data_IF_944416723279
#
_entry.id   IF_944416723279
#
_cell.length_a   1.000
_cell.length_b   1.000
_cell.length_c   1.000
_cell.angle_alpha   90.00
_cell.angle_beta   90.00
_cell.angle_gamma   90.00
#
_symmetry.space_group_name_H-M   'P 1'
#
loop_
_entity.id
_entity.type
_entity.pdbx_description
1 polymer ?
#
# COMPACT_ATOMS: atom_id res chain seq x y z
N UNK A 1 -30.31 -25.09 -11.17
CA UNK A 1 -29.57 -24.36 -11.99
C UNK A 1 -28.35 -23.38 -10.63
N UNK A 2 -27.33 -24.13 -10.85
CA UNK A 2 -25.69 -23.72 -9.84
C UNK A 2 -26.00 -22.17 -10.81
N UNK A 3 -26.09 -21.06 -9.92
CA UNK A 3 -25.51 -20.09 -9.92
C UNK A 3 -24.29 -19.46 -9.60
N UNK A 4 -23.53 -19.76 -10.76
CA UNK A 4 -22.25 -19.78 -10.12
C UNK A 4 -21.96 -18.12 -10.21
N UNK A 5 -21.96 -17.45 -9.00
CA UNK A 5 -21.20 -16.19 -8.90
C UNK A 5 -20.41 -15.75 -9.72
N UNK A 6 -21.03 -14.57 -10.21
CA UNK A 6 -19.35 -14.12 -10.95
C UNK A 6 -18.31 -14.10 -10.57
N UNK A 7 -18.04 -13.45 -9.54
CA UNK A 7 -16.71 -13.21 -8.64
C UNK A 7 -16.24 -14.38 -8.12
N UNK A 8 -16.77 -15.80 -8.41
CA UNK A 8 -16.06 -17.26 -7.96
C UNK A 8 -15.28 -17.58 -9.43
N UNK A 9 -14.92 -16.75 -10.61
CA UNK A 9 -14.31 -17.05 -11.36
C UNK A 9 -12.67 -16.36 -10.89
N UNK A 10 -12.54 -15.16 -9.74
CA UNK A 10 -11.28 -14.99 -9.54
C UNK A 10 -10.69 -15.76 -9.00
N UNK A 11 -9.09 -16.29 -8.85
CA UNK A 11 -8.66 -17.21 -8.27
C UNK A 11 -7.79 -16.55 -6.70
N UNK A 12 -8.64 -17.43 -6.08
CA UNK A 12 -8.07 -17.13 -4.47
C UNK A 12 -6.74 -17.62 -4.05
N UNK A 13 -6.21 -17.72 -4.91
CA UNK A 13 -4.21 -18.27 -4.32
C UNK A 13 -4.04 -17.37 -4.77
N UNK A 14 -4.24 -16.00 -5.30
CA UNK A 14 -3.39 -15.12 -5.37
C UNK A 14 -2.98 -14.12 -4.24
N UNK A 15 -2.05 -13.60 -4.16
CA UNK A 15 -1.25 -12.75 -3.33
C UNK A 15 -2.98 -11.49 -2.83
N UNK A 16 -3.50 -10.97 -1.91
CA UNK A 16 -4.32 -10.21 -1.63
C UNK A 16 -4.83 -9.14 -2.36
N UNK A 17 -3.42 -8.06 -2.92
CA UNK A 17 -4.02 -7.35 -3.55
C UNK A 17 -4.03 -7.72 -5.32
N UNK A 18 -3.11 -8.48 -5.52
CA UNK A 18 -3.85 -9.37 -7.13
C UNK A 18 -4.80 -9.67 -7.29
N UNK A 19 -5.33 -9.90 -6.11
CA UNK A 19 -6.99 -10.83 -6.20
C UNK A 19 -8.05 -9.96 -6.17
N UNK A 20 -8.11 -8.98 -5.40
CA UNK A 20 -8.60 -7.52 -5.15
C UNK A 20 -8.51 -6.74 -6.65
N UNK A 21 -7.22 -6.58 -7.39
CA UNK A 21 -7.49 -6.26 -8.95
C UNK A 21 -8.38 -7.31 -9.72
N UNK A 22 -7.94 -8.62 -9.77
CA UNK A 22 -8.89 -9.75 -10.30
C UNK A 22 -10.58 -9.62 -9.82
N UNK A 23 -10.70 -9.37 -8.67
CA UNK A 23 -12.18 -9.09 -8.39
C UNK A 23 -12.56 -7.69 -9.03
N UNK A 24 -12.06 -6.90 -8.86
CA UNK A 24 -12.24 -5.60 -10.17
C UNK A 24 -12.39 -5.53 -11.18
N UNK A 25 -11.26 -6.33 -12.08
CA UNK A 25 -11.57 -6.60 -13.15
C UNK A 25 -12.73 -7.16 -13.67
N UNK A 26 -13.20 -8.35 -12.84
CA UNK A 26 -14.18 -9.15 -13.06
C UNK A 26 -15.35 -8.41 -12.89
N UNK A 27 -15.74 -7.52 -11.98
CA UNK A 27 -16.84 -6.75 -11.74
C UNK A 27 -16.67 -5.57 -13.08
N UNK A 28 -15.65 -5.05 -13.94
CA UNK A 28 -15.66 -4.33 -14.65
C UNK A 28 -16.65 -4.64 -15.77
N UNK A 29 -16.15 -6.39 -16.25
CA UNK A 29 -16.66 -7.15 -17.52
C UNK A 29 -18.32 -7.04 -17.76
N UNK A 30 -19.00 -6.66 -16.46
CA UNK A 30 -20.14 -6.40 -16.86
C UNK A 30 -20.70 -4.71 -16.79
N UNK A 31 -19.59 -3.86 -16.47
CA UNK A 31 -19.81 -2.65 -16.69
C UNK A 31 -19.73 -1.75 -15.47
N UNK A 32 -19.40 -2.93 -14.11
CA UNK A 32 -19.08 -2.37 -13.06
C UNK A 32 -17.89 -1.78 -12.93
N UNK A 33 -17.50 -0.38 -13.47
CA UNK A 33 -16.38 0.30 -13.10
C UNK A 33 -16.24 1.10 -13.54
N UNK A 34 -15.29 2.52 -12.70
CA UNK A 34 -15.59 4.13 -12.86
C UNK A 34 -15.24 3.94 -14.14
N UNK A 35 -15.76 5.43 -15.24
CA UNK A 35 -15.39 5.69 -16.37
C UNK A 35 -14.33 6.93 -16.22
N UNK A 36 -14.11 7.23 -15.04
CA UNK A 36 -12.95 8.15 -15.11
C UNK A 36 -12.03 8.09 -13.72
N UNK A 37 -10.85 8.18 -14.10
CA UNK A 37 -9.97 8.35 -12.71
C UNK A 37 -10.39 9.11 -11.41
N UNK A 38 -11.18 10.10 -11.67
CA UNK A 38 -11.65 11.41 -11.10
C UNK A 38 -12.27 10.61 -9.90
N UNK A 39 -13.53 9.70 -10.20
CA UNK A 39 -14.45 8.79 -9.09
C UNK A 39 -13.57 7.64 -8.31
N UNK A 40 -12.21 7.53 -8.98
CA UNK A 40 -11.34 6.34 -7.93
C UNK A 40 -10.98 7.45 -6.87
N UNK A 41 -10.62 8.40 -7.34
CA UNK A 41 -9.69 9.15 -6.47
C UNK A 41 -10.79 9.92 -5.27
N UNK A 42 -11.84 10.24 -5.60
CA UNK A 42 -12.97 10.73 -5.23
C UNK A 42 -13.38 9.67 -4.12
N UNK A 43 -13.52 8.62 -3.99
CA UNK A 43 -13.88 7.42 -3.66
C UNK A 43 -12.37 7.26 -2.60
N UNK A 44 -10.72 7.29 -2.95
CA UNK A 44 -10.35 7.05 -2.29
C UNK A 44 -10.10 8.24 -0.90
N UNK A 45 -10.65 9.49 -1.19
CA UNK A 45 -10.94 10.60 -0.02
C UNK A 45 -11.70 10.07 1.01
N UNK A 46 -13.28 9.63 0.54
CA UNK A 46 -14.49 8.85 1.37
C UNK A 46 -13.66 8.47 2.44
N UNK A 47 -13.01 6.66 1.67
CA UNK A 47 -12.51 5.92 2.35
C UNK A 47 -11.44 6.69 3.59
N UNK A 48 -10.44 7.31 3.64
CA UNK A 48 -9.98 7.87 4.04
C UNK A 48 -10.66 8.96 5.19
N UNK A 49 -11.73 9.62 4.87
CA UNK A 49 -12.45 10.03 5.79
C UNK A 49 -13.04 9.58 6.74
N UNK A 50 -13.89 8.27 6.23
CA UNK A 50 -14.03 7.11 7.09
C UNK A 50 -13.30 6.78 8.11
N UNK A 51 -11.79 6.17 7.54
CA UNK A 51 -10.96 5.53 8.19
C UNK A 51 -10.67 6.71 9.21
N UNK A 52 -10.73 8.08 9.50
CA UNK A 52 -10.64 9.22 10.25
C UNK A 52 -11.75 9.24 11.39
N UNK A 53 -13.02 8.86 10.63
CA UNK A 53 -14.05 9.05 11.83
C UNK A 53 -13.93 7.88 12.74
N UNK A 54 -13.15 7.11 12.69
CA UNK A 54 -12.95 5.65 13.53
C UNK A 54 -11.72 5.74 14.28
N UNK A 55 -10.77 7.04 14.15
CA UNK A 55 -9.42 6.95 15.03
C UNK A 55 -9.80 7.34 16.51
N UNK A 56 -11.13 8.00 16.78
CA UNK A 56 -11.99 8.43 18.50
C UNK A 56 -12.44 7.41 18.79
N UNK A 57 -12.96 6.46 17.78
CA UNK A 57 -14.49 5.33 18.48
C UNK A 57 -13.55 4.48 18.05
N UNK A 58 -13.26 3.68 19.01
CA UNK A 58 -12.16 2.43 19.14
C UNK A 58 -12.62 0.87 18.67
N UNK A 59 -13.99 0.89 18.13
CA UNK A 59 -14.29 -0.13 17.72
C UNK A 59 -12.72 -0.77 16.64
N UNK A 60 -12.16 -1.88 17.09
CA UNK A 60 -11.19 -1.87 15.79
C UNK A 60 -11.88 -2.92 15.07
N UNK A 61 -12.52 -3.66 14.81
CA UNK A 61 -13.29 -4.32 13.75
C UNK A 61 -13.91 -3.32 12.66
N UNK A 62 -14.55 -2.12 13.16
CA UNK A 62 -15.00 -0.93 12.06
C UNK A 62 -13.30 -0.24 11.39
N UNK A 63 -12.89 -0.01 12.11
CA UNK A 63 -11.03 0.52 11.52
C UNK A 63 -10.31 -0.54 10.68
N UNK A 64 -10.84 -1.79 11.01
CA UNK A 64 -9.91 -2.49 10.26
C UNK A 64 -10.71 -2.63 9.40
N UNK A 65 -12.04 -2.58 8.65
CA UNK A 65 -12.70 -2.61 7.43
C UNK A 65 -13.09 -1.49 6.77
N UNK A 66 -12.74 -0.18 7.31
CA UNK A 66 -12.36 1.13 6.78
C UNK A 66 -10.58 0.92 6.15
N UNK A 67 -10.27 0.46 6.98
CA UNK A 67 -8.52 0.27 5.99
C UNK A 67 -8.44 -0.58 5.21
N UNK A 68 -9.50 -1.62 5.22
CA UNK A 68 -9.29 -2.73 4.08
C UNK A 68 -10.20 -2.16 2.97
N UNK A 69 -10.99 -1.15 3.02
CA UNK A 69 -11.79 -0.14 1.71
C UNK A 69 -10.88 0.59 1.12
N UNK A 70 -10.51 1.18 2.34
CA UNK A 70 -9.60 2.45 1.36
C UNK A 70 -8.33 1.41 0.94
N UNK A 71 -7.67 0.83 1.37
CA UNK A 71 -6.84 -0.35 1.06
C UNK A 71 -7.41 -0.98 -1.11
N UNK A 72 -8.81 -1.06 -1.04
CA UNK A 72 -9.18 -1.83 -2.14
C UNK A 72 -9.30 -0.93 -3.09
N UNK A 73 -9.63 0.39 -2.54
CA UNK A 73 -10.02 1.74 -3.42
C UNK A 73 -8.59 2.11 -4.03
N UNK A 74 -7.22 2.16 -2.66
CA UNK A 74 -6.28 2.36 -3.82
C UNK A 74 -5.57 1.12 -4.64
N UNK A 75 -5.74 -0.11 -4.51
CA UNK A 75 -5.89 -0.66 -5.65
C UNK A 75 -6.72 -0.71 -6.89
N UNK A 76 -7.47 0.09 -6.73
CA UNK A 76 -8.59 0.15 -8.19
C UNK A 76 -8.21 1.35 -8.70
N UNK A 77 -7.45 2.06 -8.05
CA UNK A 77 -6.58 3.23 -8.60
C UNK A 77 -5.28 2.73 -9.67
N UNK A 78 -4.45 1.64 -8.82
CA UNK A 78 -3.31 1.50 -9.01
C UNK A 78 -3.68 0.33 -10.27
N UNK A 79 -5.00 -0.11 -10.64
CA UNK A 79 -5.44 -0.49 -11.86
C UNK A 79 -5.65 -0.28 -12.76
N UNK A 80 -6.23 1.25 -12.49
CA UNK A 80 -6.62 1.90 -13.24
C UNK A 80 -5.51 2.55 -13.90
N UNK A 81 -4.42 2.96 -13.34
CA UNK A 81 -2.75 3.32 -13.92
C UNK A 81 -2.40 2.47 -14.28
N UNK A 82 -2.70 0.91 -14.64
CA UNK A 82 -1.95 -0.05 -15.21
C UNK A 82 -0.55 -0.52 -14.47
N UNK A 83 -0.86 -0.41 -13.36
CA UNK A 83 0.54 -0.71 -12.16
C UNK A 83 0.05 -1.49 -11.31
N UNK A 84 1.10 -2.65 -11.30
CA UNK A 84 0.80 -3.76 -10.43
C UNK A 84 0.43 -3.67 -8.70
N UNK A 85 -0.24 -3.49 -7.85
CA UNK A 85 -0.34 -2.90 -6.49
C UNK A 85 0.76 -3.73 -5.75
N UNK A 86 1.16 -5.02 -5.92
CA UNK A 86 1.54 -6.11 -5.13
C UNK A 86 3.12 -6.33 -5.47
N UNK A 87 3.54 -5.70 -7.11
CA UNK A 87 4.45 -5.33 -6.96
C UNK A 87 5.44 -3.93 -6.69
N UNK A 88 4.16 -3.13 -7.20
CA UNK A 88 4.32 -1.95 -6.38
C UNK A 88 5.02 -1.79 -4.75
N UNK A 89 4.20 -2.48 -3.43
CA UNK A 89 4.11 -2.44 -2.25
C UNK A 89 5.49 -3.28 -2.16
N UNK A 90 6.21 -4.73 -2.94
CA UNK A 90 7.50 -5.11 -2.62
C UNK A 90 8.80 -4.35 -3.22
N UNK A 91 8.30 -3.46 -4.12
CA UNK A 91 9.55 -2.57 -4.26
C UNK A 91 9.74 -0.96 -3.24
N UNK A 92 8.60 -0.96 -2.88
CA UNK A 92 8.45 -0.06 -1.58
C UNK A 92 9.42 -0.65 -0.20
N UNK A 93 8.89 -1.90 0.10
CA UNK A 93 9.30 -2.85 1.29
C UNK A 93 10.65 -2.87 0.96
N UNK A 94 11.03 -3.72 -0.32
CA UNK A 94 12.65 -2.87 -0.60
C UNK A 94 13.26 -2.45 -0.35
N UNK A 95 13.19 -1.22 -1.09
CA UNK A 95 13.43 0.43 -0.73
C UNK A 95 13.62 0.63 0.58
N UNK A 96 12.48 0.41 1.50
CA UNK A 96 12.83 0.54 2.95
C UNK A 96 13.65 0.01 3.81
N UNK A 97 13.48 -1.47 3.18
CA UNK A 97 14.54 -2.46 3.88
C UNK A 97 15.95 -1.90 3.69
N UNK A 98 16.05 -2.02 2.67
CA UNK A 98 18.02 -1.55 1.84
C UNK A 98 18.27 0.09 2.97
N UNK A 99 17.00 0.87 3.10
CA UNK A 99 17.25 2.31 3.69
C UNK A 99 17.56 2.17 4.84
N UNK A 100 16.70 1.74 5.75
CA UNK A 100 17.00 1.10 6.66
C UNK A 100 18.55 0.18 7.55
N UNK A 101 18.59 -0.50 6.50
CA UNK A 101 20.00 -1.48 6.88
C UNK A 101 21.32 -0.76 6.55
N UNK A 102 21.20 0.45 6.45
CA UNK A 102 21.91 1.38 5.78
C UNK A 102 22.01 2.27 7.14
N UNK A 103 21.36 3.31 7.75
CA UNK A 103 20.77 3.95 9.01
C UNK A 103 21.48 2.54 10.24
N UNK A 104 21.40 1.28 9.99
CA UNK A 104 21.88 0.70 11.46
C UNK A 104 23.30 0.42 10.91
N UNK A 105 23.52 0.40 10.17
CA UNK A 105 25.43 0.01 9.62
C UNK A 105 25.85 1.57 10.25
N UNK A 106 25.22 2.66 9.80
CA UNK A 106 25.57 3.84 10.24
C UNK A 106 25.95 4.26 11.82
N UNK A 107 24.92 3.52 12.38
CA UNK A 107 24.76 3.63 14.16
C UNK A 107 25.57 2.92 14.77
N UNK A 108 25.68 1.54 13.90
CA UNK A 108 26.61 0.76 14.59
C UNK A 108 27.88 1.14 14.30
N UNK A 109 28.35 1.77 13.07
CA UNK A 109 30.25 2.46 12.79
C UNK A 109 30.15 3.46 13.87
N UNK A 110 29.39 4.29 14.56
CA UNK A 110 29.41 5.48 15.30
C UNK A 110 29.59 5.06 17.04
N UNK A 111 29.71 3.63 16.56
CA UNK A 111 29.36 2.47 18.29
C UNK A 111 28.23 3.33 19.53
N UNK A 112 27.46 3.44 18.78
CA UNK A 112 25.73 3.81 19.31
C UNK A 112 24.80 2.78 18.96
N UNK A 113 23.69 2.95 19.90
CA UNK A 113 22.46 1.89 19.38
C UNK A 113 21.72 2.15 18.77
N UNK A 114 20.67 1.74 17.92
CA UNK A 114 19.27 2.34 17.85
C UNK A 114 18.44 2.59 18.64
N UNK A 115 18.53 1.78 19.98
CA UNK A 115 17.58 2.69 20.75
C UNK A 115 17.81 3.76 21.35
N UNK A 116 18.87 4.51 21.33
CA UNK A 116 19.08 5.67 21.82
C UNK A 116 19.22 6.47 20.40
N UNK A 117 19.57 6.40 19.49
CA UNK A 117 19.20 7.51 18.39
C UNK A 117 18.02 8.18 18.33
N UNK A 118 18.47 9.75 18.12
CA UNK A 118 17.33 10.61 17.88
C UNK A 118 16.36 10.42 16.62
N UNK A 119 15.07 10.50 16.51
CA UNK A 119 14.40 10.82 15.65
C UNK A 119 15.11 11.62 14.40
N UNK A 120 15.77 13.28 14.99
CA UNK A 120 16.53 13.84 14.03
C UNK A 120 17.82 13.19 13.13
N UNK A 121 18.61 12.23 14.22
CA UNK A 121 19.32 11.04 13.73
C UNK A 121 19.10 10.36 12.57
N UNK A 122 18.06 9.79 13.10
CA UNK A 122 17.57 8.46 12.00
C UNK A 122 17.00 9.15 10.89
N UNK A 123 16.16 10.59 10.59
CA UNK A 123 15.97 10.85 9.57
C UNK A 123 17.15 11.35 8.74
N UNK A 124 18.15 12.20 9.01
CA UNK A 124 19.30 12.37 8.52
C UNK A 124 19.98 11.68 8.33
N UNK A 125 20.21 9.94 8.39
CA UNK A 125 20.99 9.32 8.17
C UNK A 125 20.05 8.58 6.93
N UNK A 126 18.32 8.34 7.16
CA UNK A 126 17.70 8.42 6.15
C UNK A 126 17.74 8.99 4.59
N UNK A 127 17.90 10.24 4.83
CA UNK A 127 17.79 11.46 3.48
C UNK A 127 19.62 10.79 3.14
N UNK A 128 20.84 10.45 3.99
CA UNK A 128 21.91 9.97 3.53
C UNK A 128 21.26 8.62 2.57
N UNK A 129 20.87 7.74 3.10
CA UNK A 129 20.28 6.53 2.15
C UNK A 129 19.81 6.70 0.85
N UNK A 130 18.68 7.73 1.22
CA UNK A 130 18.31 8.30 -0.50
C UNK A 130 19.27 8.79 -1.35
N UNK A 131 20.75 9.54 -1.12
CA UNK A 131 20.96 9.36 -1.96
C UNK A 131 21.97 8.69 -2.27
N UNK A 132 22.36 7.61 -1.51
CA UNK A 132 23.12 6.36 -1.79
C UNK A 132 22.19 5.19 -2.92
N UNK A 133 21.34 5.11 -2.68
CA UNK A 133 20.64 4.81 -3.91
C UNK A 133 20.60 5.17 -5.18
N UNK A 134 20.51 6.51 -5.26
CA UNK A 134 20.20 7.26 -6.40
C UNK A 134 21.48 6.90 -7.10
N UNK A 135 22.76 6.93 -6.71
CA UNK A 135 23.94 6.59 -7.68
C UNK A 135 24.27 5.22 -7.86
N UNK A 136 23.64 4.06 -7.41
CA UNK A 136 24.21 3.21 -7.37
C UNK A 136 22.56 2.40 -8.93
N UNK A 137 21.49 3.43 -9.23
CA UNK A 137 20.98 3.30 -10.14
C UNK A 137 21.26 4.10 -11.48
N UNK A 138 22.70 5.16 -11.61
CA UNK A 138 23.15 5.65 -12.97
C UNK A 138 24.05 4.70 -12.99
#
# INVERSE_FOLDING_TARGET
>A
MDKTSLLNTADKQLPALRYAVELQKTAATVGFDWPHIDGVIAKIHEELDEVAAELDDADPKKLQEEIGDLLFAITNLARHLDVDPEQAIEQCNQKFLRRFQFIETQIIQQGKSLQTASLDELDALWDEAKLSDKKNED
#
